data_IF_949510704032
#
_entry.id   IF_949510704032
#
_cell.length_a   1.000
_cell.length_b   1.000
_cell.length_c   1.000
_cell.angle_alpha   90.00
_cell.angle_beta   90.00
_cell.angle_gamma   90.00
#
_symmetry.space_group_name_H-M   'P 1'
#
loop_
_entity.id
_entity.type
_entity.pdbx_description
1 polymer ?
#
# COMPACT_ATOMS: atom_id res chain seq x y z
N UNK A 1 -1.53 24.13 -6.51
CA UNK A 1 -0.03 24.64 -6.68
C UNK A 1 0.54 24.34 -7.74
N UNK A 2 0.44 23.17 -8.27
CA UNK A 2 1.39 22.94 -9.94
C UNK A 2 0.47 23.87 -10.82
N UNK A 3 -0.26 23.64 -11.07
CA UNK A 3 -1.13 24.55 -12.10
C UNK A 3 -0.49 26.08 -11.69
N UNK A 4 -0.49 26.72 -10.40
CA UNK A 4 -0.15 28.10 -10.30
C UNK A 4 1.26 28.18 -10.83
N UNK A 5 2.22 27.36 -10.85
CA UNK A 5 4.01 27.40 -11.35
C UNK A 5 4.42 27.83 -12.62
N UNK A 6 3.59 26.70 -13.65
CA UNK A 6 3.61 26.56 -15.09
C UNK A 6 2.15 26.26 -15.51
N UNK A 7 1.85 26.89 -16.96
CA UNK A 7 0.67 26.56 -17.35
C UNK A 7 0.48 25.78 -18.73
N UNK A 8 1.87 25.03 -18.50
CA UNK A 8 2.35 24.22 -19.66
C UNK A 8 1.97 22.57 -19.38
N UNK A 9 0.71 21.83 -19.40
CA UNK A 9 -0.19 21.03 -19.28
C UNK A 9 0.78 19.73 -19.08
N UNK A 10 1.37 19.38 -19.99
CA UNK A 10 2.71 18.40 -20.07
C UNK A 10 3.67 18.43 -18.50
N UNK A 11 4.24 19.43 -18.76
CA UNK A 11 4.93 19.48 -17.61
C UNK A 11 4.39 19.37 -16.02
N UNK A 12 2.87 19.51 -16.34
CA UNK A 12 2.21 19.53 -14.71
C UNK A 12 2.28 18.03 -14.74
N UNK A 13 1.80 17.34 -15.73
CA UNK A 13 1.46 16.03 -15.70
C UNK A 13 2.46 14.90 -15.23
N UNK A 14 3.71 15.80 -15.94
CA UNK A 14 5.32 14.63 -15.83
C UNK A 14 5.83 15.44 -14.52
N UNK A 15 5.39 16.37 -13.26
CA UNK A 15 5.63 16.49 -12.25
C UNK A 15 4.65 15.61 -11.35
N UNK A 16 3.13 15.18 -11.91
CA UNK A 16 1.97 14.90 -10.91
C UNK A 16 1.92 13.39 -11.02
N UNK A 17 3.06 12.55 -12.14
CA UNK A 17 3.26 11.21 -12.48
C UNK A 17 3.70 10.56 -11.64
N UNK A 18 3.69 10.39 -10.62
CA UNK A 18 4.29 9.87 -9.61
C UNK A 18 3.26 9.58 -8.34
N UNK A 19 2.20 10.31 -9.08
CA UNK A 19 1.28 10.01 -7.50
C UNK A 19 0.79 9.05 -7.07
N UNK A 20 0.92 7.94 -8.06
CA UNK A 20 0.52 6.68 -7.50
C UNK A 20 0.93 5.68 -6.76
N UNK A 21 2.55 6.47 -6.07
CA UNK A 21 3.56 6.21 -5.31
C UNK A 21 2.69 6.23 -3.54
N UNK A 22 2.22 6.77 -3.50
CA UNK A 22 1.55 7.62 -2.37
C UNK A 22 0.28 7.71 -1.72
N UNK A 23 -0.37 7.10 -2.70
CA UNK A 23 -1.91 7.30 -2.74
C UNK A 23 -2.96 9.20 -3.09
N UNK A 24 -2.10 9.52 -4.53
CA UNK A 24 -2.50 10.77 -4.41
C UNK A 24 -3.72 11.26 -5.16
N UNK A 25 -4.35 11.85 -4.62
CA UNK A 25 -5.53 12.88 -4.99
C UNK A 25 -5.71 13.88 -5.42
N UNK A 26 -6.23 14.31 -6.46
CA UNK A 26 -6.29 15.95 -6.78
C UNK A 26 -6.93 16.42 -6.08
N UNK A 27 -6.62 17.54 -5.67
CA UNK A 27 -7.38 18.71 -4.63
C UNK A 27 -7.50 18.50 -3.36
N UNK A 28 -7.02 16.86 -2.83
CA UNK A 28 -7.04 16.16 -1.49
C UNK A 28 -5.55 16.63 -1.14
N UNK A 29 -4.43 15.90 -1.94
CA UNK A 29 -3.21 15.71 -1.46
C UNK A 29 -2.44 16.79 -1.49
N UNK A 30 -1.34 17.20 -0.35
CA UNK A 30 -1.11 18.32 -0.33
C UNK A 30 0.34 17.94 -0.83
N UNK A 31 0.31 19.80 -1.33
CA UNK A 31 1.82 20.23 -1.92
C UNK A 31 3.34 19.68 -1.56
N UNK A 32 3.23 19.32 0.31
CA UNK A 32 4.45 19.34 1.09
C UNK A 32 4.34 17.54 0.99
N UNK A 33 3.70 17.08 1.19
CA UNK A 33 3.58 15.47 1.07
C UNK A 33 4.25 14.93 -0.27
N UNK A 34 3.92 15.38 -1.55
CA UNK A 34 4.65 15.82 -2.96
C UNK A 34 5.47 16.01 -3.03
N UNK A 35 5.78 16.54 -2.25
CA UNK A 35 7.33 17.52 -3.10
C UNK A 35 8.42 16.71 -1.72
N UNK A 36 8.10 16.12 -0.73
CA UNK A 36 8.71 15.03 0.18
C UNK A 36 8.75 14.36 -0.76
N UNK A 37 8.00 13.50 -1.18
CA UNK A 37 8.62 11.76 -1.94
C UNK A 37 9.11 12.35 -2.82
N UNK A 38 8.92 13.14 -3.53
CA UNK A 38 9.87 13.38 -5.12
C UNK A 38 11.22 13.60 -5.07
N UNK A 39 11.13 14.38 -4.06
CA UNK A 39 12.68 14.92 -3.67
C UNK A 39 13.50 14.00 -3.21
N UNK A 40 12.65 12.61 -2.27
CA UNK A 40 13.30 11.17 -2.28
C UNK A 40 13.91 10.36 -3.38
N UNK A 41 13.13 11.03 -4.07
CA UNK A 41 13.61 10.13 -5.49
C UNK A 41 14.72 10.84 -5.87
N UNK A 42 14.45 11.97 -5.95
CA UNK A 42 15.68 12.76 -6.67
C UNK A 42 17.23 13.04 -6.11
N UNK A 43 16.79 12.54 -4.66
CA UNK A 43 18.15 12.62 -4.09
C UNK A 43 18.79 10.95 -4.09
N UNK A 44 17.97 10.33 -4.37
CA UNK A 44 18.51 9.01 -4.77
C UNK A 44 17.43 8.03 -4.13
N UNK A 45 17.22 7.02 -5.27
CA UNK A 45 16.27 5.82 -5.13
C UNK A 45 16.95 4.59 -5.22
N UNK A 46 16.80 3.32 -4.78
CA UNK A 46 17.55 2.33 -4.41
C UNK A 46 16.71 1.01 -4.84
N UNK A 47 16.60 0.25 -5.20
CA UNK A 47 15.73 -1.16 -5.56
C UNK A 47 16.78 -2.70 -4.49
N UNK A 48 16.43 -3.33 -3.83
CA UNK A 48 16.91 -4.67 -3.04
C UNK A 48 16.83 -5.47 -3.94
N UNK A 49 18.10 -6.26 -4.49
CA UNK A 49 18.76 -7.17 -5.05
C UNK A 49 18.00 -8.23 -4.22
N UNK A 50 17.35 -9.47 -4.88
CA UNK A 50 17.12 -10.57 -4.00
C UNK A 50 15.58 -10.74 -3.11
N UNK A 51 14.87 -9.09 -3.30
CA UNK A 51 13.81 -8.51 -2.99
C UNK A 51 14.08 -7.88 -1.79
N UNK A 52 12.88 -7.04 -1.18
CA UNK A 52 12.78 -6.40 -0.10
C UNK A 52 12.67 -7.39 1.81
N UNK A 53 12.02 -8.82 1.28
CA UNK A 53 11.84 -9.48 2.65
C UNK A 53 13.47 -9.57 4.05
N UNK A 54 14.58 -9.84 3.21
CA UNK A 54 16.39 -9.13 3.74
C UNK A 54 15.89 -7.64 4.93
N UNK A 55 15.47 -7.05 4.52
CA UNK A 55 15.30 -5.97 5.58
C UNK A 55 14.78 -6.61 6.67
N UNK A 56 13.08 -6.97 6.38
CA UNK A 56 12.48 -7.84 7.62
C UNK A 56 13.06 -8.84 8.29
N UNK A 57 14.41 -9.65 8.02
CA UNK A 57 15.17 -10.82 8.25
C UNK A 57 15.98 -10.52 9.45
N UNK A 58 16.71 -9.00 9.05
CA UNK A 58 17.61 -8.24 9.55
C UNK A 58 17.26 -7.60 10.63
N UNK A 59 15.97 -7.19 10.78
CA UNK A 59 15.09 -6.56 11.91
C UNK A 59 14.92 -7.50 12.76
N UNK A 60 14.17 -8.67 12.34
CA UNK A 60 13.72 -9.60 12.95
C UNK A 60 15.40 -10.67 13.90
N UNK A 61 16.32 -10.64 13.08
CA UNK A 61 17.60 -11.05 13.89
C UNK A 61 18.07 -9.96 14.55
N UNK A 62 18.01 -8.92 14.69
CA UNK A 62 18.59 -7.76 15.87
C UNK A 62 17.32 -7.89 16.91
N UNK A 63 16.31 -7.88 16.46
CA UNK A 63 15.05 -7.90 17.83
C UNK A 63 15.62 -9.50 19.14
N UNK A 64 15.47 -10.30 17.91
CA UNK A 64 16.37 -11.59 18.97
C UNK A 64 17.32 -11.38 19.94
N UNK A 65 18.37 -10.84 18.88
CA UNK A 65 19.63 -10.98 19.24
C UNK A 65 19.81 -9.92 20.60
N UNK A 66 18.43 -8.56 20.70
CA UNK A 66 18.78 -8.13 22.35
C UNK A 66 17.32 -8.74 22.86
N UNK A 67 17.15 -9.96 22.76
CA UNK A 67 16.05 -11.04 23.97
C UNK A 67 14.87 -10.49 23.54
N UNK A 68 14.33 -9.91 22.23
CA UNK A 68 13.27 -9.87 21.75
C UNK A 68 12.51 -11.01 21.28
N UNK A 69 10.91 -10.99 21.16
CA UNK A 69 10.35 -12.06 20.68
C UNK A 69 9.92 -11.68 19.50
N UNK A 70 9.85 -12.38 18.15
CA UNK A 70 8.91 -11.88 16.79
C UNK A 70 7.69 -13.13 16.65
N UNK A 71 6.84 -12.82 17.53
CA UNK A 71 5.39 -14.15 17.13
C UNK A 71 4.87 -13.97 15.63
N UNK A 72 4.30 -15.20 15.10
CA UNK A 72 3.85 -15.04 13.61
C UNK A 72 2.36 -16.23 14.44
N UNK A 73 1.36 -15.52 13.01
CA UNK A 73 0.35 -15.96 13.53
C UNK A 73 -0.89 -15.80 14.80
N UNK A 74 -0.41 -14.62 15.17
CA UNK A 74 -1.04 -13.89 16.58
C UNK A 74 -1.61 -12.61 16.30
N UNK A 75 -2.74 -12.55 16.22
CA UNK A 75 -3.62 -11.52 16.34
C UNK A 75 -3.86 -10.87 17.23
N UNK A 76 -3.44 -9.56 17.52
CA UNK A 76 -4.29 -8.64 18.68
C UNK A 76 -5.30 -8.10 18.57
N UNK A 77 -6.31 -8.74 19.60
CA UNK A 77 -7.99 -8.41 19.11
C UNK A 77 -8.03 -7.78 20.08
N UNK A 78 -7.49 -7.07 21.64
CA UNK A 78 -7.60 -6.50 22.36
C UNK A 78 -6.56 -5.21 22.78
N UNK A 79 -6.60 -3.96 22.87
CA UNK A 79 -5.24 -3.21 24.04
C UNK A 79 -6.07 -2.97 25.15
N UNK A 80 -5.69 -3.62 26.52
CA UNK A 80 -5.94 -3.27 27.43
C UNK A 80 -5.51 -2.44 28.24
N UNK A 81 -6.53 -1.57 28.71
CA UNK A 81 -6.12 -0.20 29.28
C UNK A 81 -7.07 -0.58 30.59
N UNK A 82 -6.24 -0.26 31.82
CA UNK A 82 -6.67 -0.38 33.40
C UNK A 82 -6.50 1.47 33.97
N UNK A 83 -6.82 2.01 35.14
CA UNK A 83 -6.64 3.29 35.45
C UNK A 83 -5.78 4.54 34.14
N UNK A 84 -6.48 4.53 33.35
CA UNK A 84 -5.72 5.25 31.98
C UNK A 84 -4.29 4.48 31.24
N UNK A 85 -3.36 3.32 32.11
CA UNK A 85 -2.35 2.96 31.56
C UNK A 85 -2.91 1.42 30.91
N UNK A 86 -1.92 1.67 29.86
CA UNK A 86 -1.92 -0.18 28.97
C UNK A 86 -1.07 -0.47 29.81
N UNK A 87 -1.99 -2.05 30.20
CA UNK A 87 -2.14 -3.73 30.68
C UNK A 87 -0.97 -4.28 29.42
N UNK A 88 -1.51 -3.91 28.56
CA UNK A 88 -0.93 -5.51 27.57
C UNK A 88 -1.94 -5.15 26.26
N UNK A 89 -1.76 -6.62 25.81
CA UNK A 89 -2.52 -6.91 24.87
C UNK A 89 -3.09 -8.34 24.59
N UNK A 90 -4.39 -8.18 24.50
CA UNK A 90 -5.12 -9.64 23.91
C UNK A 90 -4.75 -10.11 22.63
N UNK A 91 -4.48 -11.32 22.76
CA UNK A 91 -3.84 -12.11 21.00
C UNK A 91 -5.15 -13.30 21.20
N UNK A 92 -5.82 -13.73 19.97
CA UNK A 92 -6.54 -14.62 19.47
C UNK A 92 -7.47 -14.77 20.70
N UNK A 93 -7.63 -13.65 20.86
CA UNK A 93 -9.22 -13.98 22.44
C UNK A 93 -8.35 -14.96 23.33
N UNK A 94 -7.57 -15.44 23.78
CA UNK A 94 -7.03 -16.40 24.67
C UNK A 94 -5.74 -15.88 25.31
N UNK A 95 -5.06 -15.15 24.65
CA UNK A 95 -3.64 -15.20 25.87
C UNK A 95 -3.35 -13.74 25.83
N UNK A 96 -2.66 -13.06 26.98
CA UNK A 96 -2.47 -11.91 27.33
C UNK A 96 -1.19 -11.82 27.39
N UNK A 97 -0.61 -10.56 26.66
CA UNK A 97 0.70 -10.11 26.61
C UNK A 97 1.01 -9.06 27.55
N UNK A 98 1.56 -9.34 28.86
CA UNK A 98 1.73 -7.84 29.54
C UNK A 98 2.55 -7.04 28.80
N UNK A 99 2.11 -5.44 28.98
CA UNK A 99 3.40 -4.63 28.42
C UNK A 99 3.03 -3.06 29.17
N UNK A 100 3.65 -2.58 29.19
CA UNK A 100 3.57 -0.49 29.68
C UNK A 100 3.06 -0.03 28.90
N UNK A 101 3.87 -0.77 27.13
CA UNK A 101 3.69 0.39 25.98
C UNK A 101 3.22 -0.44 25.32
N UNK A 102 2.77 0.28 24.16
CA UNK A 102 1.65 -0.51 22.78
C UNK A 102 2.65 0.30 21.77
N UNK A 103 3.33 -0.11 20.35
CA UNK A 103 3.23 0.58 19.21
C UNK A 103 2.78 -0.05 18.39
N UNK A 104 1.14 0.36 18.00
CA UNK A 104 0.72 -0.01 16.49
C UNK A 104 1.02 0.39 15.57
N UNK A 105 1.07 -0.39 14.08
CA UNK A 105 1.54 0.38 13.25
C UNK A 105 0.28 -0.23 11.95
N UNK A 106 -1.12 -0.17 13.21
CA UNK A 106 -2.65 -0.74 12.05
C UNK A 106 -2.46 0.53 11.96
N UNK A 107 -3.98 0.88 10.48
CA UNK A 107 -4.73 2.00 10.38
C UNK A 107 -5.11 2.20 11.86
N UNK A 108 -5.16 3.72 12.00
CA UNK A 108 -5.71 4.53 13.24
C UNK A 108 -6.98 4.31 13.61
N UNK A 109 -7.86 4.32 12.66
CA UNK A 109 -9.28 3.22 12.68
C UNK A 109 -9.45 2.15 13.24
N UNK A 110 -8.46 0.98 13.07
CA UNK A 110 -8.62 0.09 13.63
C UNK A 110 -7.83 -0.14 14.78
N UNK A 111 -6.34 0.41 15.25
CA UNK A 111 -5.74 0.69 16.64
C UNK A 111 -6.72 1.06 17.58
N UNK A 112 -7.57 1.94 17.07
CA UNK A 112 -8.97 3.06 17.98
C UNK A 112 -9.97 2.08 18.30
N UNK A 113 -10.51 0.83 17.51
CA UNK A 113 -11.49 0.04 17.80
C UNK A 113 -11.01 -1.12 18.58
N UNK A 114 -9.80 -1.38 18.62
CA UNK A 114 -9.02 -2.29 19.77
C UNK A 114 -8.87 -2.11 21.32
N UNK A 115 -9.11 -0.45 21.13
CA UNK A 115 -8.75 -0.13 22.59
C UNK A 115 -10.12 -0.67 23.67
N UNK A 116 -9.94 -0.82 24.24
CA UNK A 116 -10.64 -0.68 25.52
C UNK A 116 -11.06 0.40 25.93
N UNK A 117 -12.99 0.01 26.44
CA UNK A 117 -13.61 1.32 26.62
C UNK A 117 -13.43 1.89 27.74
N UNK A 118 -12.22 1.53 28.47
CA UNK A 118 -11.46 2.37 29.92
C UNK A 118 -10.54 3.37 29.19
N UNK A 119 -10.45 3.86 28.07
CA UNK A 119 -8.98 4.79 27.53
C UNK A 119 -9.85 5.91 27.99
N UNK A 120 -8.95 7.12 28.20
CA UNK A 120 -8.78 8.58 28.17
C UNK A 120 -8.64 9.11 27.08
N UNK A 121 -8.88 8.69 26.15
CA UNK A 121 -8.66 8.98 24.09
C UNK A 121 -10.27 10.08 24.69
N UNK A 122 -9.63 11.55 24.28
CA UNK A 122 -10.61 12.36 24.26
C UNK A 122 -11.78 12.58 22.49
N UNK A 123 -12.96 12.05 22.60
CA UNK A 123 -14.19 12.01 21.46
C UNK A 123 -14.27 12.66 20.27
N UNK A 124 -13.45 13.75 20.58
CA UNK A 124 -13.16 14.62 19.69
C UNK A 124 -12.12 14.25 18.44
N UNK A 125 -11.06 13.84 19.05
CA UNK A 125 -10.12 13.06 18.64
C UNK A 125 -10.25 11.83 17.78
N UNK A 126 -11.48 10.96 18.74
CA UNK A 126 -11.93 9.92 17.90
C UNK A 126 -12.78 9.59 16.49
N UNK A 127 -13.75 10.91 17.14
CA UNK A 127 -14.18 11.41 16.06
C UNK A 127 -13.56 11.42 14.98
N UNK A 128 -12.32 12.47 14.88
CA UNK A 128 -11.57 13.11 13.75
C UNK A 128 -11.09 12.14 13.09
N UNK A 129 -10.14 10.98 13.86
CA UNK A 129 -9.83 9.85 13.00
C UNK A 129 -10.55 8.79 12.47
N UNK A 130 -11.68 9.20 12.94
CA UNK A 130 -13.40 8.13 12.26
C UNK A 130 -13.45 8.99 11.09
N UNK A 131 -13.84 9.74 10.55
CA UNK A 131 -13.89 10.83 9.93
C UNK A 131 -12.81 10.98 8.90
N UNK A 132 -11.85 10.35 8.88
CA UNK A 132 -10.50 10.38 7.57
C UNK A 132 -10.94 9.19 6.69
N UNK A 133 -10.70 10.01 5.45
CA UNK A 133 -11.22 9.24 4.83
C UNK A 133 -10.21 8.45 4.09
N UNK A 134 -10.26 6.85 3.39
CA UNK A 134 -8.81 6.17 3.23
C UNK A 134 -8.91 6.53 1.29
N UNK A 135 -7.73 6.74 1.27
CA UNK A 135 -7.36 6.89 -0.45
C UNK A 135 -7.79 5.27 -1.24
N UNK A 136 -7.32 5.53 -2.22
CA UNK A 136 -7.35 4.11 -3.34
C UNK A 136 -6.78 3.19 -2.85
N UNK A 137 -7.11 1.75 -2.50
CA UNK A 137 -5.72 0.99 -2.63
C UNK A 137 -5.56 0.53 -4.16
N UNK A 138 -4.54 0.15 -4.10
CA UNK A 138 -3.37 -0.75 -5.31
C UNK A 138 -3.69 -2.54 -5.77
N UNK A 139 -4.49 -2.37 -6.68
CA UNK A 139 -4.49 -4.27 -7.32
C UNK A 139 -3.14 -4.05 -8.14
N UNK A 140 -2.15 -5.36 -7.50
CA UNK A 140 -0.91 -5.82 -8.11
C UNK A 140 -1.36 -6.89 -9.27
N UNK A 141 -1.04 -7.14 -9.81
CA UNK A 141 -0.49 -8.40 -11.11
C UNK A 141 0.73 -8.86 -10.58
N UNK A 142 1.37 -9.94 -10.49
CA UNK A 142 2.62 -10.22 -10.41
C UNK A 142 2.77 -11.17 -11.83
N UNK A 143 3.54 -11.11 -12.74
CA UNK A 143 3.74 -12.02 -13.88
C UNK A 143 5.38 -12.26 -14.01
N UNK A 144 5.15 -13.94 -13.53
CA UNK A 144 6.10 -14.80 -14.09
C UNK A 144 6.85 -14.70 -15.24
N UNK A 145 8.16 -14.32 -15.41
CA UNK A 145 8.26 -13.94 -16.87
C UNK A 145 9.37 -15.68 -17.33
N UNK A 146 8.98 -15.90 -18.34
CA UNK A 146 10.15 -17.29 -19.00
C UNK A 146 11.25 -16.92 -18.87
N UNK A 147 12.36 -17.65 -18.61
CA UNK A 147 13.16 -17.72 -18.74
C UNK A 147 14.22 -17.39 -19.88
N UNK A 148 14.71 -15.91 -19.43
CA UNK A 148 15.43 -15.10 -20.61
C UNK A 148 15.18 -14.52 -21.78
N UNK A 149 13.46 -14.30 -21.44
CA UNK A 149 12.78 -13.05 -22.07
C UNK A 149 12.32 -11.97 -21.89
N UNK A 150 12.72 -11.75 -20.73
CA UNK A 150 12.05 -10.10 -20.25
C UNK A 150 13.13 -9.30 -19.76
N UNK A 151 14.57 -8.46 -20.52
CA UNK A 151 15.26 -7.93 -20.14
C UNK A 151 14.81 -6.98 -19.42
N UNK A 152 15.86 -6.94 -18.36
CA UNK A 152 15.68 -6.20 -16.66
C UNK A 152 15.61 -4.49 -17.28
N UNK A 153 14.91 -3.42 -17.14
CA UNK A 153 14.81 -1.65 -16.82
C UNK A 153 14.93 -1.40 -15.44
N UNK A 154 15.78 -0.62 -15.11
CA UNK A 154 16.02 0.03 -13.53
C UNK A 154 15.38 0.69 -13.69
N UNK A 155 13.98 1.41 -14.14
CA UNK A 155 13.08 2.03 -14.04
C UNK A 155 11.90 1.54 -13.85
N UNK A 156 11.26 2.26 -13.20
CA UNK A 156 9.25 2.21 -12.89
C UNK A 156 8.71 2.96 -14.53
N UNK A 157 7.79 2.53 -15.15
CA UNK A 157 7.37 2.81 -15.97
C UNK A 157 6.09 2.90 -15.75
N UNK A 158 5.66 4.43 -16.26
CA UNK A 158 3.99 4.69 -15.71
C UNK A 158 3.20 5.29 -16.62
N UNK A 159 2.34 4.44 -16.74
CA UNK A 159 1.40 4.59 -18.07
C UNK A 159 0.01 4.96 -17.89
N UNK A 160 -0.48 5.92 -18.47
CA UNK A 160 -1.82 7.09 -17.90
C UNK A 160 -2.50 7.02 -19.27
N UNK A 161 -3.84 6.31 -19.02
CA UNK A 161 -4.64 6.11 -19.74
C UNK A 161 -5.86 7.21 -20.14
N UNK A 162 -5.84 8.30 -19.35
CA UNK A 162 -6.25 9.69 -19.82
C UNK A 162 -5.02 10.88 -19.79
N UNK A 163 -5.71 12.04 -20.64
CA UNK A 163 -4.54 13.12 -20.27
C UNK A 163 -4.35 13.90 -19.21
N UNK A 164 -5.16 13.60 -18.13
CA UNK A 164 -5.00 13.74 -16.64
C UNK A 164 -4.37 12.61 -15.83
N UNK A 165 -3.43 12.86 -15.31
CA UNK A 165 -2.48 11.59 -14.34
C UNK A 165 -3.05 11.58 -13.31
N UNK A 166 -4.18 12.62 -13.10
CA UNK A 166 -4.60 11.93 -11.29
C UNK A 166 -5.57 11.04 -11.34
N UNK A 167 -5.32 10.01 -10.53
CA UNK A 167 -6.74 8.79 -10.58
C UNK A 167 -7.54 9.72 -9.85
N UNK A 168 -9.04 9.69 -10.43
CA UNK A 168 -10.24 9.83 -10.20
C UNK A 168 -10.90 8.91 -10.57
N UNK A 169 -11.93 8.60 -9.32
CA UNK A 169 -13.15 7.11 -9.08
C UNK A 169 -13.62 6.87 -10.50
N UNK A 170 -14.31 8.54 -10.64
CA UNK A 170 -15.08 8.99 -12.12
C UNK A 170 -15.11 8.61 -13.54
N UNK A 171 -13.57 9.16 -13.55
CA UNK A 171 -12.54 8.65 -15.10
C UNK A 171 -12.63 7.23 -14.93
N UNK A 172 -12.85 6.05 -14.49
CA UNK A 172 -12.66 4.98 -14.53
C UNK A 172 -13.71 3.98 -15.15
N UNK A 173 -14.96 4.82 -15.40
CA UNK A 173 -15.98 4.32 -16.18
C UNK A 173 -15.92 4.22 -17.70
N UNK A 174 -15.37 2.96 -18.12
CA UNK A 174 -14.54 2.75 -19.37
C UNK A 174 -13.24 3.14 -20.25
N UNK A 175 -12.73 3.70 -19.24
CA UNK A 175 -10.73 4.25 -19.62
C UNK A 175 -10.09 3.67 -19.20
N UNK A 176 -8.57 3.44 -19.89
CA UNK A 176 -7.61 2.65 -19.76
C UNK A 176 -7.40 3.02 -17.99
N UNK A 177 -6.92 2.11 -17.35
CA UNK A 177 -6.54 3.02 -15.88
C UNK A 177 -5.07 3.27 -16.07
N UNK A 178 -4.77 4.18 -15.18
CA UNK A 178 -3.16 4.44 -15.03
C UNK A 178 -3.03 2.99 -14.63
N UNK A 179 -1.60 2.67 -14.62
CA UNK A 179 -0.49 1.48 -13.77
C UNK A 179 0.64 2.17 -13.82
N UNK A 180 1.51 1.21 -12.94
CA UNK A 180 3.04 1.50 -12.52
C UNK A 180 3.56 0.15 -12.99
N UNK A 181 4.20 0.25 -14.07
CA UNK A 181 4.99 -1.37 -14.23
C UNK A 181 6.15 -1.32 -13.57
N UNK A 182 6.89 -2.21 -12.82
CA UNK A 182 7.95 -2.40 -11.84
C UNK A 182 8.62 -3.73 -12.19
N UNK A 183 10.15 -3.79 -12.36
CA UNK A 183 11.08 -5.14 -12.91
C UNK A 183 11.56 -5.53 -11.50
N UNK A 184 11.61 -6.79 -11.11
CA UNK A 184 12.45 -6.95 -10.61
C UNK A 184 14.07 -7.04 -10.68
N UNK A 185 14.09 -7.04 -9.30
CA UNK A 185 16.37 -6.74 -9.82
C UNK A 185 16.69 -8.65 -10.08
N UNK A 186 16.96 -8.97 -11.52
CA UNK A 186 17.36 -9.95 -11.69
C UNK A 186 18.45 -10.67 -10.78
N UNK A 187 18.45 -11.72 -10.65
CA UNK A 187 19.53 -12.80 -9.18
C UNK A 187 20.70 -12.93 -9.94
N UNK A 188 22.02 -12.62 -9.51
CA UNK A 188 23.50 -12.77 -9.67
C UNK A 188 23.81 -11.74 -10.94
N UNK A 189 24.14 -12.46 -11.95
CA UNK A 189 24.68 -11.63 -13.11
C UNK A 189 23.69 -11.94 -14.24
N UNK A 190 22.35 -11.88 -13.80
CA UNK A 190 21.40 -12.04 -14.90
C UNK A 190 21.37 -10.20 -15.53
N UNK A 191 20.94 -10.86 -17.16
CA UNK A 191 20.18 -9.39 -17.43
C UNK A 191 18.80 -9.55 -17.44
N UNK A 192 18.03 -10.82 -17.07
CA UNK A 192 16.34 -10.50 -17.24
C UNK A 192 15.68 -10.60 -16.14
N UNK A 193 14.93 -9.98 -15.94
CA UNK A 193 14.17 -10.44 -14.90
C UNK A 193 13.57 -11.52 -15.26
N UNK A 194 12.78 -11.95 -13.88
CA UNK A 194 12.08 -13.26 -13.59
C UNK A 194 10.83 -12.75 -13.37
N UNK A 195 10.56 -11.46 -12.95
CA UNK A 195 9.17 -10.83 -12.31
C UNK A 195 8.82 -9.63 -12.40
N UNK A 196 7.82 -9.34 -13.51
CA UNK A 196 7.29 -8.37 -13.70
C UNK A 196 5.99 -7.36 -12.94
N UNK A 197 6.15 -6.22 -12.13
CA UNK A 197 4.45 -6.26 -11.37
C UNK A 197 3.73 -5.06 -11.54
N UNK A 198 2.66 -5.00 -12.00
CA UNK A 198 1.78 -4.20 -12.63
C UNK A 198 0.89 -3.93 -11.37
N UNK A 199 1.10 -2.57 -10.90
CA UNK A 199 0.17 -2.14 -10.01
C UNK A 199 -0.75 -1.08 -10.84
N UNK A 200 -2.07 -1.09 -10.37
CA UNK A 200 -3.25 -0.24 -11.06
C UNK A 200 -4.09 0.47 -9.59
N UNK A 201 -4.45 1.38 -9.33
CA UNK A 201 -5.58 1.83 -8.13
C UNK A 201 -6.51 1.19 -8.46
N UNK A 202 -7.15 0.70 -7.60
CA UNK A 202 -8.54 0.55 -6.90
C UNK A 202 -9.10 0.87 -5.85
N UNK A 203 -10.55 1.24 -5.83
CA UNK A 203 -11.20 1.55 -4.93
C UNK A 203 -11.87 0.13 -3.95
N UNK A 204 -12.31 0.26 -2.75
CA UNK A 204 -12.66 -0.19 -1.82
C UNK A 204 -14.35 -0.82 -2.61
N UNK A 205 -14.90 0.01 -2.77
CA UNK A 205 -16.33 -0.13 -3.59
C UNK A 205 -16.41 -1.45 -4.70
N UNK A 206 -15.10 -1.43 -5.72
CA UNK A 206 -15.04 -2.13 -6.49
C UNK A 206 -15.06 -3.58 -6.15
N UNK A 207 -14.76 -3.79 -4.87
CA UNK A 207 -14.25 -5.05 -4.34
C UNK A 207 -15.32 -5.24 -3.12
N UNK A 208 -16.04 -4.52 -2.31
CA UNK A 208 -16.74 -4.38 -1.38
C UNK A 208 -17.93 -6.06 -1.22
N UNK A 209 -18.13 -6.72 -2.54
CA UNK A 209 -18.79 -7.38 -2.54
C UNK A 209 -17.97 -8.95 -2.03
N UNK A 210 -17.03 -8.42 -1.78
CA UNK A 210 -16.13 -9.88 -1.26
C UNK A 210 -15.63 -9.37 0.11
N UNK A 211 -16.24 -8.71 0.57
CA UNK A 211 -16.25 -8.35 2.41
C UNK A 211 -16.26 -9.55 2.92
N UNK A 212 -17.00 -10.17 3.24
CA UNK A 212 -17.68 -11.49 3.61
C UNK A 212 -17.13 -12.68 3.23
N UNK A 213 -15.93 -12.19 2.02
CA UNK A 213 -15.44 -13.59 1.75
C UNK A 213 -13.53 -14.28 1.99
N UNK A 214 -13.40 -15.53 2.57
CA UNK A 214 -12.41 -15.75 2.54
C UNK A 214 -11.72 -16.00 1.36
N UNK A 215 -9.61 -15.63 1.05
CA UNK A 215 -9.45 -16.31 -0.01
C UNK A 215 -9.43 -17.63 -0.83
N UNK A 216 -10.08 -18.33 -0.03
CA UNK A 216 -10.32 -19.49 -0.59
C UNK A 216 -12.07 -19.81 -0.95
N UNK A 217 -12.36 -19.06 -0.75
CA UNK A 217 -14.11 -19.24 -0.85
C UNK A 217 -14.87 -17.92 -1.50
N UNK A 218 -13.84 -17.62 -2.33
CA UNK A 218 -14.70 -16.12 -2.99
C UNK A 218 -15.67 -16.28 -3.79
N UNK A 219 -16.22 -17.08 -4.40
CA UNK A 219 -17.17 -17.36 -5.90
C UNK A 219 -16.75 -17.34 -6.59
N UNK A 220 -17.79 -17.17 -7.69
CA UNK A 220 -17.97 -17.53 -9.22
C UNK A 220 -17.02 -16.12 -9.81
N UNK A 221 -17.67 -15.02 -8.89
CA UNK A 221 -17.51 -13.81 -9.15
C UNK A 221 -16.04 -12.99 -9.51
N UNK A 222 -15.21 -13.80 -8.58
CA UNK A 222 -13.70 -13.11 -8.47
C UNK A 222 -12.96 -14.01 -9.62
N UNK A 223 -12.98 -14.74 -9.71
CA UNK A 223 -12.52 -15.10 -11.37
C UNK A 223 -12.77 -14.61 -12.41
N UNK A 224 -13.78 -13.89 -12.86
CA UNK A 224 -14.60 -12.90 -13.64
C UNK A 224 -13.60 -11.67 -13.19
N UNK A 225 -13.63 -11.13 -12.13
CA UNK A 225 -13.09 -9.70 -11.71
C UNK A 225 -11.47 -9.91 -12.09
N UNK A 226 -10.65 -10.64 -11.70
CA UNK A 226 -9.73 -10.61 -12.03
C UNK A 226 -9.30 -10.78 -13.26
N UNK A 227 -9.74 -11.78 -14.70
CA UNK A 227 -9.73 -11.49 -15.67
C UNK A 227 -10.00 -10.47 -16.32
N UNK A 228 -10.93 -9.50 -16.07
CA UNK A 228 -11.18 -8.43 -16.43
C UNK A 228 -10.23 -7.45 -16.56
N UNK A 229 -9.44 -7.38 -15.24
CA UNK A 229 -8.65 -6.76 -15.00
C UNK A 229 -7.28 -7.11 -15.64
N UNK A 230 -7.09 -7.81 -15.54
CA UNK A 230 -5.83 -8.68 -16.13
C UNK A 230 -5.56 -8.59 -18.10
N UNK A 231 -6.96 -8.12 -18.63
CA UNK A 231 -7.34 -7.82 -19.85
C UNK A 231 -6.87 -6.85 -20.20
N UNK A 232 -7.86 -5.83 -19.21
CA UNK A 232 -7.18 -4.29 -19.29
C UNK A 232 -6.17 -4.11 -19.14
N UNK A 233 -5.12 -4.55 -18.42
CA UNK A 233 -3.61 -4.58 -18.05
C UNK A 233 -2.73 -4.97 -19.44
N UNK A 234 -3.09 -5.85 -19.92
CA UNK A 234 -2.39 -6.42 -21.53
C UNK A 234 -2.90 -5.71 -22.79
N UNK A 235 -3.70 -5.18 -22.56
CA UNK A 235 -4.22 -4.10 -23.71
C UNK A 235 -3.86 -2.65 -24.04
N UNK A 236 -2.85 -2.72 -23.19
CA UNK A 236 -2.37 -1.21 -23.53
C UNK A 236 -0.59 -1.15 -24.01
#
# INVERSE_FOLDING_TARGET
>A
MIASVTTNRDLQNVLAATSLLYGGIKNKSTFYEHAMINNSYLESAYRFTEGSMQVSLELIHIIRANGGTVLNRKEVTRILVKDEAIQGVEVNHEEILESTYVISNLHPQLTLSLLDKNHSIKPAFVSRIKSLENSYGIFTLNLMMKKDCCPYQNHNIYLHGNEDVWYEKEMHKGNTPSCMISMQVPRGNSKFTEVVSILTPMYMDEVSKWTDTTPEHRGEHTASSKKKRRNRSCSS
#
